data_IF_165068823244
#
_entry.id   IF_165068823244
#
_cell.length_a   1.000
_cell.length_b   1.000
_cell.length_c   1.000
_cell.angle_alpha   90.00
_cell.angle_beta   90.00
_cell.angle_gamma   90.00
#
_symmetry.space_group_name_H-M   'P 1'
#
loop_
_entity.id
_entity.type
_entity.pdbx_description
1 polymer ?
#
# COMPACT_ATOMS: atom_id res chain seq x y z
N UNK A 1 -48.52 0.31 -20.59
CA UNK A 1 -48.82 -0.98 -21.13
C UNK A 1 -48.18 -1.41 -21.94
N UNK A 2 -47.10 -2.54 -21.71
CA UNK A 2 -46.21 -3.31 -22.28
C UNK A 2 -44.58 -2.62 -22.97
N UNK A 3 -43.74 -2.53 -22.11
CA UNK A 3 -42.66 -3.81 -22.42
C UNK A 3 -41.88 -4.39 -23.79
N UNK A 4 -40.89 -3.67 -23.88
CA UNK A 4 -39.72 -4.98 -23.96
C UNK A 4 -38.20 -4.11 -24.10
N UNK A 5 -37.48 -4.43 -23.31
CA UNK A 5 -36.33 -4.53 -23.42
C UNK A 5 -35.50 -5.28 -24.55
N UNK A 6 -34.60 -4.85 -25.25
CA UNK A 6 -33.75 -5.45 -26.47
C UNK A 6 -32.22 -5.92 -25.82
N UNK A 7 -31.80 -7.13 -24.96
CA UNK A 7 -30.38 -7.81 -24.63
C UNK A 7 -29.45 -7.45 -25.63
N UNK A 8 -28.23 -6.93 -25.69
CA UNK A 8 -27.55 -6.77 -26.89
C UNK A 8 -26.63 -7.63 -26.46
N UNK A 9 -26.56 -8.57 -27.20
CA UNK A 9 -26.09 -9.95 -27.15
C UNK A 9 -24.53 -9.61 -27.62
N UNK A 10 -23.65 -8.24 -27.13
CA UNK A 10 -22.41 -8.87 -27.96
C UNK A 10 -21.45 -7.72 -26.32
N UNK A 11 -21.72 -7.26 -25.17
CA UNK A 11 -21.10 -7.30 -24.48
C UNK A 11 -20.42 -8.29 -23.07
N UNK A 12 -19.63 -9.01 -24.13
CA UNK A 12 -18.55 -10.19 -23.09
C UNK A 12 -18.39 -9.05 -21.77
N UNK A 13 -19.29 -9.33 -20.81
CA UNK A 13 -18.98 -9.29 -19.48
C UNK A 13 -17.74 -9.66 -19.15
N UNK A 14 -16.40 -9.15 -19.09
CA UNK A 14 -15.23 -9.68 -18.60
C UNK A 14 -15.65 -9.78 -16.56
N UNK A 15 -15.77 -10.68 -16.74
CA UNK A 15 -15.99 -11.18 -15.36
C UNK A 15 -14.47 -10.78 -15.19
N UNK A 16 -13.96 -9.88 -14.35
CA UNK A 16 -12.65 -9.73 -13.84
C UNK A 16 -13.07 -10.85 -12.39
N UNK A 17 -12.57 -12.36 -12.37
CA UNK A 17 -12.01 -12.92 -11.40
C UNK A 17 -10.77 -12.50 -10.95
N UNK A 18 -11.22 -11.64 -9.62
CA UNK A 18 -10.44 -10.84 -9.02
C UNK A 18 -9.66 -11.79 -8.26
N UNK A 19 -8.64 -12.68 -8.55
CA UNK A 19 -7.60 -13.46 -8.33
C UNK A 19 -6.39 -12.50 -7.33
N UNK A 20 -7.12 -11.94 -6.47
CA UNK A 20 -5.58 -11.12 -5.93
C UNK A 20 -4.89 -11.98 -5.10
N UNK A 21 -4.01 -11.78 -4.75
CA UNK A 21 -3.08 -12.89 -3.75
C UNK A 21 -3.17 -12.30 -2.42
N UNK A 22 -4.28 -13.47 -2.02
CA UNK A 22 -4.22 -13.30 -0.19
C UNK A 22 -2.71 -13.07 0.17
N UNK A 23 -2.67 -11.93 0.89
CA UNK A 23 -0.99 -11.70 1.85
C UNK A 23 -1.39 -12.20 3.36
N UNK A 24 -0.48 -12.90 3.86
CA UNK A 24 -0.96 -12.90 5.33
C UNK A 24 0.56 -12.21 5.93
N UNK A 25 0.24 -12.44 7.32
CA UNK A 25 0.95 -11.69 8.06
C UNK A 25 1.83 -12.38 9.15
N UNK A 26 3.12 -12.19 8.94
CA UNK A 26 4.44 -13.08 10.30
C UNK A 26 4.28 -12.21 11.14
N UNK A 27 4.19 -12.63 12.36
CA UNK A 27 4.50 -12.06 13.84
C UNK A 27 5.83 -12.32 14.61
N UNK A 28 6.48 -11.68 14.67
CA UNK A 28 7.63 -11.98 15.69
C UNK A 28 7.67 -11.12 17.14
N UNK A 29 8.41 -11.82 17.61
CA UNK A 29 8.66 -11.14 19.22
C UNK A 29 8.45 -9.47 19.21
N UNK A 30 9.65 -8.87 18.01
CA UNK A 30 9.49 -7.37 17.77
C UNK A 30 8.85 -6.47 16.83
N UNK A 31 8.70 -7.14 16.38
CA UNK A 31 8.17 -7.07 14.38
C UNK A 31 7.03 -7.90 13.43
N UNK A 32 6.07 -7.30 12.92
CA UNK A 32 5.22 -7.49 11.96
C UNK A 32 6.12 -8.01 10.47
N UNK A 33 5.30 -8.55 9.74
CA UNK A 33 6.29 -8.59 8.39
C UNK A 33 4.63 -9.47 7.25
N UNK A 34 5.03 -8.52 6.31
CA UNK A 34 3.60 -8.73 5.41
C UNK A 34 4.00 -9.90 4.09
N UNK A 35 3.62 -10.87 3.80
CA UNK A 35 4.41 -11.71 2.43
C UNK A 35 2.91 -11.99 1.52
N UNK A 36 3.28 -12.34 0.19
CA UNK A 36 2.58 -12.80 -0.60
C UNK A 36 3.08 -14.52 -0.87
N UNK A 37 4.06 -14.57 -0.29
CA UNK A 37 5.11 -15.68 -0.12
C UNK A 37 5.80 -16.26 0.51
N UNK A 38 6.39 -17.68 0.60
CA UNK A 38 7.04 -17.86 1.96
C UNK A 38 8.65 -17.71 1.46
N UNK A 39 8.65 -16.88 0.47
CA UNK A 39 10.46 -16.35 0.37
C UNK A 39 10.28 -15.16 0.12
N UNK A 40 9.22 -14.60 -0.27
CA UNK A 40 9.03 -12.84 -0.16
C UNK A 40 8.60 -11.81 0.87
N UNK A 41 9.90 -11.23 1.53
CA UNK A 41 9.19 -10.44 2.84
C UNK A 41 8.44 -8.98 1.72
N UNK A 42 7.50 -8.69 1.60
CA UNK A 42 7.11 -7.59 1.03
C UNK A 42 7.23 -6.27 2.08
N UNK A 43 6.97 -6.39 2.99
CA UNK A 43 7.09 -5.47 4.10
C UNK A 43 7.19 -5.68 5.59
N UNK A 44 8.23 -4.94 6.24
CA UNK A 44 8.64 -5.74 7.45
C UNK A 44 8.08 -4.15 8.32
N UNK A 45 7.87 -4.21 9.52
CA UNK A 45 7.33 -2.66 10.72
C UNK A 45 8.27 -3.47 11.89
N UNK A 46 8.66 -2.60 12.72
CA UNK A 46 8.87 -2.71 14.11
C UNK A 46 7.82 -2.54 15.07
N UNK A 47 7.53 -2.98 16.46
CA UNK A 47 6.23 -2.56 17.20
C UNK A 47 6.65 -1.51 17.68
N UNK A 48 7.83 -1.33 17.82
CA UNK A 48 8.08 0.06 18.97
C UNK A 48 8.50 1.83 18.44
N UNK A 49 8.75 1.31 16.85
CA UNK A 49 9.39 2.17 15.78
C UNK A 49 8.67 1.98 14.90
N UNK A 50 7.31 2.35 14.34
CA UNK A 50 6.36 1.37 13.25
C UNK A 50 7.09 2.18 11.73
N UNK A 51 7.76 3.28 12.26
CA UNK A 51 7.83 4.52 11.23
C UNK A 51 9.32 4.44 10.30
N UNK A 52 10.22 2.99 10.96
CA UNK A 52 10.95 3.78 10.59
C UNK A 52 11.46 1.90 9.76
N UNK A 53 12.25 2.53 8.53
CA UNK A 53 12.72 1.57 7.40
C UNK A 53 13.82 0.55 7.89
N UNK A 54 13.02 -0.67 8.34
CA UNK A 54 13.53 -1.96 8.29
C UNK A 54 14.44 -2.41 7.28
N UNK A 55 13.62 -2.37 5.80
CA UNK A 55 14.34 -3.30 4.93
C UNK A 55 15.07 -2.25 4.24
N UNK A 56 16.71 -2.62 4.02
CA UNK A 56 17.38 -2.10 2.81
C UNK A 56 16.65 -1.50 1.71
N UNK A 57 16.70 -1.96 0.88
CA UNK A 57 15.69 -1.53 -0.35
C UNK A 57 14.80 -0.17 -0.27
N UNK A 58 13.65 -0.16 1.11
CA UNK A 58 12.99 1.12 1.03
C UNK A 58 13.68 2.01 1.41
N UNK A 59 15.15 1.93 2.06
CA UNK A 59 16.51 2.80 2.21
C UNK A 59 16.24 3.45 1.18
N UNK A 60 16.75 2.52 0.08
CA UNK A 60 17.14 2.91 -1.28
C UNK A 60 16.61 3.93 -1.84
N UNK A 61 14.95 3.07 -1.87
CA UNK A 61 13.98 3.79 -2.65
C UNK A 61 14.36 5.64 -1.72
N UNK A 62 14.05 5.70 -0.71
CA UNK A 62 14.14 7.11 -0.34
C UNK A 62 15.66 7.69 -1.20
N UNK A 63 16.15 7.52 -1.53
CA UNK A 63 17.17 7.79 -2.55
C UNK A 63 16.86 8.89 -3.07
N UNK A 64 16.13 9.22 -4.05
CA UNK A 64 15.31 10.78 -4.77
C UNK A 64 15.05 11.58 -3.60
N UNK A 65 15.59 11.64 -2.81
CA UNK A 65 15.77 13.17 -1.53
C UNK A 65 16.89 13.47 -2.28
N UNK A 66 17.39 13.33 -2.72
CA UNK A 66 19.39 13.39 -2.64
C UNK A 66 18.78 14.37 -4.10
N UNK A 67 18.08 14.53 -4.65
CA UNK A 67 17.46 15.27 -6.05
C UNK A 67 16.63 16.11 -5.56
N UNK A 68 15.22 15.73 -4.75
CA UNK A 68 14.25 16.43 -4.53
C UNK A 68 14.15 16.46 -2.72
N UNK A 69 14.93 17.26 -1.79
CA UNK A 69 15.18 17.12 -0.71
C UNK A 69 13.70 17.64 0.39
N UNK A 70 13.11 18.18 -0.56
CA UNK A 70 11.62 18.63 0.11
C UNK A 70 10.47 18.77 -0.96
N UNK A 71 10.00 17.35 -1.06
CA UNK A 71 9.20 17.49 -2.06
C UNK A 71 7.47 17.91 -1.58
N UNK A 72 6.96 18.77 -2.30
CA UNK A 72 5.52 19.00 -1.62
C UNK A 72 4.35 17.84 -2.31
N UNK A 73 4.51 16.74 -3.24
CA UNK A 73 3.67 15.58 -3.47
C UNK A 73 4.32 14.67 -3.98
N UNK A 74 4.41 13.75 -3.30
CA UNK A 74 4.46 11.93 -3.83
C UNK A 74 3.00 11.41 -4.30
N UNK A 75 3.53 10.85 -5.37
CA UNK A 75 2.73 9.45 -6.04
C UNK A 75 3.66 8.50 -5.30
N UNK A 76 2.80 7.24 -5.02
CA UNK A 76 3.33 6.13 -4.28
C UNK A 76 2.32 5.24 -4.93
N UNK A 77 2.67 3.72 -5.97
CA UNK A 77 2.18 2.84 -6.50
C UNK A 77 2.68 1.72 -6.17
N UNK A 78 1.30 0.90 -5.22
CA UNK A 78 1.99 -0.15 -4.45
C UNK A 78 1.84 0.56 -2.68
N UNK A 79 0.72 0.22 -1.79
CA UNK A 79 0.89 0.00 -0.32
C UNK A 79 2.11 -0.30 0.44
N UNK A 80 2.11 -1.65 -0.02
CA UNK A 80 2.23 -3.15 0.95
C UNK A 80 2.33 -2.92 2.74
N UNK A 81 3.19 -3.10 3.33
CA UNK A 81 2.74 -2.90 4.81
C UNK A 81 2.97 -0.92 5.23
N UNK A 82 2.77 -0.12 4.14
CA UNK A 82 3.43 1.15 4.17
C UNK A 82 4.14 2.05 5.25
N UNK A 83 5.28 1.17 4.74
CA UNK A 83 6.63 1.38 5.24
C UNK A 83 7.15 3.27 4.92
N UNK A 84 7.13 2.91 3.28
CA UNK A 84 7.37 3.73 2.85
C UNK A 84 6.46 5.61 2.94
N UNK A 85 5.25 4.72 3.00
CA UNK A 85 3.90 5.74 3.46
C UNK A 85 4.18 6.92 4.80
N UNK A 86 4.47 5.40 6.01
CA UNK A 86 4.95 5.72 7.04
C UNK A 86 6.17 6.71 7.51
N UNK A 87 7.25 6.71 6.42
CA UNK A 87 8.08 6.99 6.64
C UNK A 87 8.15 8.62 6.12
N UNK A 88 7.58 8.72 4.95
CA UNK A 88 7.38 10.46 4.22
C UNK A 88 6.38 11.12 5.40
N UNK A 89 5.18 10.71 5.95
CA UNK A 89 4.61 11.28 6.74
C UNK A 89 5.34 11.84 7.51
N UNK A 90 6.43 10.94 8.39
CA UNK A 90 6.64 11.38 9.27
C UNK A 90 8.01 12.47 9.83
N UNK A 91 8.76 12.06 8.78
CA UNK A 91 9.97 12.98 8.00
C UNK A 91 10.02 14.21 6.72
N UNK A 92 8.94 13.91 6.10
CA UNK A 92 8.50 14.87 4.53
C UNK A 92 7.02 15.89 5.81
N UNK A 93 6.89 16.43 6.89
CA UNK A 93 5.38 16.72 7.46
C UNK A 93 5.07 17.89 6.10
N UNK A 94 5.47 18.56 5.23
CA UNK A 94 4.87 19.81 4.29
C UNK A 94 4.47 18.76 2.97
N UNK A 95 5.07 17.24 2.97
CA UNK A 95 4.61 16.62 1.64
C UNK A 95 3.03 16.20 1.97
N UNK A 96 2.69 16.02 0.91
CA UNK A 96 0.78 15.83 0.67
C UNK A 96 1.16 14.19 -0.46
N UNK A 97 0.68 13.19 -0.23
CA UNK A 97 0.87 11.84 -0.45
C UNK A 97 -0.27 11.33 -1.26
N UNK A 98 -0.68 10.78 -2.00
CA UNK A 98 -1.22 9.55 -2.68
C UNK A 98 -0.98 8.23 -2.95
N UNK A 99 -1.23 7.38 -2.20
CA UNK A 99 -0.75 5.84 -2.23
C UNK A 99 -1.88 4.99 -3.12
N UNK A 100 -1.48 4.39 -3.86
CA UNK A 100 -2.64 3.54 -4.58
C UNK A 100 -2.03 2.34 -5.05
N UNK A 101 -3.16 1.35 -3.94
CA UNK A 101 -2.88 -0.17 -4.22
C UNK A 101 -3.78 -1.02 -4.73
N UNK A 102 -3.34 -2.13 -5.68
CA UNK A 102 -4.45 -2.47 -6.39
C UNK A 102 -4.99 -3.76 -5.77
N UNK A 103 -4.30 -4.19 -4.62
CA UNK A 103 -4.80 -5.10 -3.86
C UNK A 103 -5.91 -5.04 -2.75
N UNK A 104 -7.19 -5.16 -2.69
CA UNK A 104 -7.82 -5.18 -1.50
C UNK A 104 -7.51 -6.04 0.15
N UNK A 105 -6.80 -6.81 -0.58
CA UNK A 105 -6.62 -8.01 0.88
C UNK A 105 -5.52 -7.17 1.37
N UNK A 106 -4.50 -5.92 0.98
CA UNK A 106 -3.15 -5.48 1.53
C UNK A 106 -4.16 -4.06 2.27
N UNK A 107 -4.87 -3.45 1.74
CA UNK A 107 -5.82 -2.60 2.04
C UNK A 107 -6.28 -2.93 3.56
N UNK A 108 -6.85 -3.69 3.10
CA UNK A 108 -7.17 -4.59 4.55
C UNK A 108 -6.29 -5.11 6.07
N UNK A 109 -5.15 -4.96 5.36
CA UNK A 109 -4.02 -4.93 6.64
C UNK A 109 -3.46 -3.58 6.94
N UNK A 110 -3.80 -2.60 6.38
CA UNK A 110 -3.36 -0.98 6.93
C UNK A 110 -3.25 -0.97 8.40
N UNK A 111 -4.39 -1.32 9.28
CA UNK A 111 -4.18 -0.93 10.96
C UNK A 111 -3.65 -1.83 11.51
N UNK A 112 -3.35 -3.19 10.87
CA UNK A 112 -2.53 -4.23 11.58
C UNK A 112 -1.08 -3.62 11.41
N UNK A 113 -0.23 -2.36 10.22
CA UNK A 113 0.63 -2.00 10.18
C UNK A 113 0.52 -0.91 10.34
N UNK A 114 -0.20 -0.02 11.13
CA UNK A 114 -0.09 1.32 11.80
C UNK A 114 0.01 2.47 10.33
N UNK A 115 -0.82 2.38 9.79
CA UNK A 115 -0.58 3.29 8.55
C UNK A 115 -1.97 3.80 8.69
N UNK A 116 -1.12 5.51 8.26
CA UNK A 116 -2.48 6.35 9.05
C UNK A 116 -3.79 6.64 8.36
N UNK A 117 -5.22 6.85 8.46
CA UNK A 117 -6.17 6.81 7.87
C UNK A 117 -6.00 7.95 6.82
N UNK A 118 -6.83 7.97 6.20
CA UNK A 118 -6.64 9.08 4.51
C UNK A 118 -7.24 10.47 5.38
N UNK A 119 -6.52 11.12 4.87
CA UNK A 119 -6.63 13.23 4.88
C UNK A 119 -6.25 13.27 3.96
N UNK A 120 -6.05 15.04 4.33
CA UNK A 120 -5.80 15.67 3.18
C UNK A 120 -4.51 15.79 2.44
N UNK A 121 -3.78 14.93 3.49
CA UNK A 121 -2.72 14.91 3.12
C UNK A 121 -2.09 13.43 2.90
N UNK A 122 -2.76 12.60 2.44
CA UNK A 122 -3.00 11.03 2.89
C UNK A 122 -3.56 10.37 1.80
#
# INVERSE_FOLDING_TARGET
MHDRIGNDPGVCDIERTDDHVMPYVHEGLDSKSMHFSICEIQSRMQILRPDVLELEYTRTMMGFLVFAPAPERIAMIGLGGGSLAKFCRRHLPEASMRVVEINPHVIALRDAFNVPPDDARF
#
